data_IF_524765716600
#
_entry.id   IF_524765716600
#
_cell.length_a   1.000
_cell.length_b   1.000
_cell.length_c   1.000
_cell.angle_alpha   90.00
_cell.angle_beta   90.00
_cell.angle_gamma   90.00
#
_symmetry.space_group_name_H-M   'P 1'
#
loop_
_entity.id
_entity.type
_entity.pdbx_description
1 polymer ?
#
# COMPACT_ATOMS: atom_id res chain seq x y z
N UNK A 1 -0.56 -40.92 20.68
CA UNK A 1 -0.75 -39.88 21.11
C UNK A 1 -0.60 -38.95 19.72
N UNK A 2 -2.02 -38.76 18.92
CA UNK A 2 -2.27 -38.60 17.60
C UNK A 2 -2.03 -36.91 17.09
N UNK A 3 -0.52 -36.62 16.71
CA UNK A 3 -0.30 -35.17 16.58
C UNK A 3 -1.47 -34.54 15.61
N UNK A 4 -2.14 -34.95 15.03
CA UNK A 4 -3.22 -34.24 14.05
C UNK A 4 -4.52 -33.28 14.73
N UNK A 5 -4.38 -34.16 16.22
CA UNK A 5 -5.58 -33.00 17.14
C UNK A 5 -5.01 -32.00 17.73
N UNK A 6 -3.30 -31.52 17.88
CA UNK A 6 -2.64 -30.34 18.20
C UNK A 6 -2.52 -29.53 17.58
N UNK A 7 -2.53 -29.61 15.70
CA UNK A 7 -2.61 -28.63 15.30
C UNK A 7 -3.77 -28.15 14.61
N UNK A 8 -4.90 -28.88 14.84
CA UNK A 8 -6.39 -28.91 14.55
C UNK A 8 -6.70 -27.52 15.86
N UNK A 9 -6.32 -27.86 17.07
CA UNK A 9 -6.47 -26.71 18.12
C UNK A 9 -5.56 -25.67 18.44
N UNK A 10 -4.28 -25.57 17.62
CA UNK A 10 -3.97 -24.19 17.72
C UNK A 10 -4.31 -23.36 16.34
N UNK A 11 -4.26 -23.87 15.21
CA UNK A 11 -5.18 -23.32 14.27
C UNK A 11 -6.52 -22.39 14.45
N UNK A 12 -7.43 -23.42 15.12
CA UNK A 12 -8.50 -22.96 15.33
C UNK A 12 -8.41 -21.37 17.06
N UNK A 13 -7.82 -21.51 17.75
CA UNK A 13 -7.05 -20.65 18.47
C UNK A 13 -6.81 -19.42 17.93
N UNK A 14 -5.84 -19.38 16.66
CA UNK A 14 -5.47 -18.35 16.60
C UNK A 14 -6.59 -17.93 15.07
N UNK A 15 -7.48 -18.73 14.00
CA UNK A 15 -8.38 -17.78 13.53
C UNK A 15 -9.79 -17.28 14.74
N UNK A 16 -10.22 -18.03 15.64
CA UNK A 16 -10.71 -17.09 16.81
C UNK A 16 -9.53 -15.78 17.64
N UNK A 17 -8.58 -15.79 17.88
CA UNK A 17 -8.17 -14.42 18.33
C UNK A 17 -7.97 -13.65 17.01
N UNK A 18 -7.85 -13.86 15.77
CA UNK A 18 -8.03 -12.80 14.80
C UNK A 18 -9.64 -12.04 14.31
N UNK A 19 -10.36 -13.74 14.84
CA UNK A 19 -12.03 -12.54 14.91
C UNK A 19 -12.44 -12.10 15.95
N UNK A 20 -11.66 -11.91 17.34
CA UNK A 20 -12.14 -11.32 17.93
C UNK A 20 -11.13 -10.13 18.04
N UNK A 21 -10.40 -10.19 17.58
CA UNK A 21 -9.45 -8.94 17.38
C UNK A 21 -10.20 -7.59 15.87
N UNK A 22 -10.95 -8.54 15.19
CA UNK A 22 -11.81 -7.91 14.32
C UNK A 22 -13.26 -7.44 14.74
N UNK A 23 -13.40 -7.96 15.99
CA UNK A 23 -14.52 -7.96 16.48
C UNK A 23 -14.58 -6.64 17.41
N UNK A 24 -13.39 -6.64 18.06
CA UNK A 24 -12.61 -5.48 19.15
C UNK A 24 -12.76 -4.09 18.36
N UNK A 25 -11.80 -4.17 17.12
CA UNK A 25 -11.88 -3.62 16.29
C UNK A 25 -13.16 -2.66 15.61
N UNK A 26 -14.63 -3.06 15.02
CA UNK A 26 -15.42 -3.08 14.92
C UNK A 26 -16.33 -2.48 16.19
N UNK A 27 -16.01 -3.17 17.23
CA UNK A 27 -16.47 -2.49 18.47
C UNK A 27 -16.21 -0.83 18.91
N UNK A 28 -14.64 -0.61 19.03
CA UNK A 28 -14.39 0.32 19.05
C UNK A 28 -15.08 1.33 17.70
N UNK A 29 -15.39 1.33 16.79
CA UNK A 29 -15.65 2.36 15.86
C UNK A 29 -16.98 2.34 16.17
N UNK A 30 -18.16 1.25 17.18
CA UNK A 30 -19.45 1.79 17.19
C UNK A 30 -19.02 2.47 18.77
N UNK A 31 -18.37 2.52 18.85
CA UNK A 31 -18.37 3.63 20.20
C UNK A 31 -18.18 4.99 20.20
N UNK A 32 -17.91 5.04 19.00
CA UNK A 32 -17.90 6.55 18.59
C UNK A 32 -19.11 7.16 18.47
N UNK A 33 -20.38 6.50 18.63
CA UNK A 33 -21.59 6.85 18.08
C UNK A 33 -22.45 7.35 19.17
N UNK A 34 -21.80 7.14 20.64
CA UNK A 34 -22.82 7.28 21.57
C UNK A 34 -22.55 8.11 22.53
N UNK A 35 -22.62 9.77 21.72
CA UNK A 35 -22.55 10.62 22.44
C UNK A 35 -23.56 11.52 22.04
N UNK A 36 -25.07 11.41 21.93
CA UNK A 36 -26.34 12.65 21.74
C UNK A 36 -26.32 13.56 22.53
N UNK A 37 -25.27 14.30 22.84
CA UNK A 37 -26.31 15.68 23.70
C UNK A 37 -26.67 16.26 22.72
N UNK A 38 -27.32 17.12 22.90
CA UNK A 38 -27.86 18.25 22.14
C UNK A 38 -27.30 19.12 22.61
N UNK A 39 -26.36 19.90 21.72
CA UNK A 39 -25.79 21.04 21.99
C UNK A 39 -26.22 21.43 20.49
N UNK A 40 -26.49 22.99 20.57
CA UNK A 40 -26.57 23.84 19.45
C UNK A 40 -24.83 23.09 18.40
N UNK A 41 -25.16 22.90 17.77
CA UNK A 41 -24.31 21.89 16.71
C UNK A 41 -23.42 22.96 15.51
N UNK A 42 -22.26 23.76 15.89
CA UNK A 42 -21.91 24.86 15.04
C UNK A 42 -21.32 24.30 13.35
N UNK A 43 -21.71 23.74 12.39
CA UNK A 43 -21.45 23.87 11.37
C UNK A 43 -20.15 24.42 10.91
N UNK A 44 -19.05 23.85 10.86
CA UNK A 44 -17.84 24.32 10.51
C UNK A 44 -17.51 24.42 8.80
N UNK A 45 -17.58 25.63 8.54
CA UNK A 45 -17.06 25.60 6.81
C UNK A 45 -18.58 24.96 6.25
N UNK A 46 -19.96 26.19 6.28
CA UNK A 46 -20.52 24.91 5.61
C UNK A 46 -20.88 24.97 4.44
N UNK A 47 -20.24 25.94 3.47
CA UNK A 47 -20.36 25.60 2.11
C UNK A 47 -19.30 24.87 1.15
N UNK A 48 -18.26 24.23 2.09
CA UNK A 48 -16.58 23.78 1.30
C UNK A 48 -17.35 22.96 0.43
N UNK A 49 -18.17 22.32 0.71
CA UNK A 49 -18.46 20.93 0.19
C UNK A 49 -19.14 21.57 -1.68
N UNK A 50 -19.76 23.02 -1.72
CA UNK A 50 -19.86 23.60 -2.59
C UNK A 50 -19.32 23.79 -3.50
N UNK A 51 -17.73 23.82 -3.21
CA UNK A 51 -16.80 24.66 -4.13
C UNK A 51 -16.43 23.29 -5.15
N UNK A 52 -16.29 24.03 -6.33
CA UNK A 52 -15.86 22.81 -7.93
C UNK A 52 -14.33 22.14 -7.64
N UNK A 53 -13.05 23.09 -7.05
CA UNK A 53 -12.83 22.75 -7.38
C UNK A 53 -11.55 22.96 -5.32
N UNK A 54 -11.06 21.85 -4.61
CA UNK A 54 -10.27 22.14 -3.69
C UNK A 54 -8.97 21.66 -3.47
N UNK A 55 -8.09 22.58 -3.51
CA UNK A 55 -6.79 22.21 -3.74
C UNK A 55 -6.18 21.89 -2.23
N UNK A 56 -4.97 21.09 -1.96
CA UNK A 56 -4.43 20.54 -0.63
C UNK A 56 -3.16 20.16 -0.87
N UNK A 57 -2.77 19.43 -0.01
CA UNK A 57 -1.50 18.54 0.16
C UNK A 57 -1.81 17.77 1.08
N UNK A 58 -0.97 16.26 1.06
CA UNK A 58 -0.67 15.43 1.67
C UNK A 58 0.21 14.50 2.49
N UNK A 59 0.64 14.63 3.39
CA UNK A 59 1.69 13.80 4.30
C UNK A 59 1.26 12.72 4.63
N UNK A 60 2.03 11.57 4.37
CA UNK A 60 1.63 9.95 4.96
C UNK A 60 2.17 9.16 5.13
N UNK A 61 2.22 7.85 5.37
CA UNK A 61 2.98 6.26 5.83
C UNK A 61 2.56 5.43 4.31
N UNK A 62 3.90 4.82 4.07
CA UNK A 62 2.94 3.72 3.27
C UNK A 62 4.06 2.52 3.58
N UNK A 63 3.47 1.35 3.37
CA UNK A 63 3.78 -0.13 3.89
C UNK A 63 4.07 -0.93 2.55
N UNK A 64 4.91 -0.85 1.95
CA UNK A 64 5.86 -2.08 0.91
C UNK A 64 5.75 -3.25 0.73
N UNK A 65 4.96 -4.18 0.55
CA UNK A 65 4.77 -5.51 0.29
C UNK A 65 5.13 -6.27 -1.58
N UNK A 66 6.31 -7.15 -1.03
CA UNK A 66 6.39 -7.81 -2.16
C UNK A 66 5.84 -9.22 -2.26
N UNK A 67 5.18 -9.55 -3.29
CA UNK A 67 4.65 -10.75 -3.32
C UNK A 67 5.50 -11.33 -4.69
N UNK A 68 6.48 -12.29 -4.39
CA UNK A 68 7.17 -13.00 -4.73
C UNK A 68 6.50 -14.53 -5.65
N UNK A 69 6.63 -14.65 -6.76
CA UNK A 69 6.43 -16.50 -7.13
C UNK A 69 7.43 -17.17 -7.67
N UNK A 70 7.72 -17.89 -7.47
CA UNK A 70 8.48 -19.05 -7.17
C UNK A 70 8.58 -19.91 -8.75
N UNK A 71 9.40 -19.95 -9.66
CA UNK A 71 9.09 -21.12 -10.86
C UNK A 71 8.79 -22.26 -10.09
N UNK A 72 9.78 -22.95 -9.26
CA UNK A 72 9.68 -24.31 -8.16
C UNK A 72 10.43 -24.91 -9.47
N UNK A 73 11.72 -24.57 -10.10
CA UNK A 73 12.89 -25.46 -11.04
C UNK A 73 14.46 -24.84 -10.28
N UNK A 74 14.95 -26.10 -9.78
CA UNK A 74 16.51 -26.39 -9.43
C UNK A 74 17.22 -25.65 -10.51
N UNK A 75 18.17 -24.67 -10.12
CA UNK A 75 19.27 -24.32 -11.17
C UNK A 75 19.75 -24.94 -11.14
N UNK A 76 20.72 -25.25 -12.82
CA UNK A 76 21.30 -25.77 -13.29
C UNK A 76 22.50 -26.95 -12.14
N UNK A 77 22.70 -25.71 -10.75
CA UNK A 77 23.58 -26.35 -9.76
C UNK A 77 22.92 -26.98 -8.92
N UNK A 78 21.62 -27.17 -8.91
CA UNK A 78 20.43 -28.24 -8.22
C UNK A 78 20.33 -27.42 -6.90
N UNK A 79 20.42 -25.97 -6.98
CA UNK A 79 19.85 -25.70 -5.79
C UNK A 79 19.30 -24.52 -6.10
N UNK A 80 17.54 -24.53 -5.03
CA UNK A 80 16.61 -23.77 -4.83
C UNK A 80 17.02 -22.60 -4.34
N UNK A 81 16.14 -21.45 -5.09
CA UNK A 81 16.37 -19.93 -4.85
C UNK A 81 15.19 -19.61 -4.25
N UNK A 82 14.85 -18.98 -2.87
CA UNK A 82 13.70 -18.06 -2.43
C UNK A 82 14.34 -16.77 -2.30
N UNK A 83 13.10 -15.99 -2.69
CA UNK A 83 13.18 -14.74 -2.33
C UNK A 83 12.81 -14.32 -1.20
N UNK A 84 12.66 -13.70 -0.18
CA UNK A 84 12.12 -12.93 0.89
C UNK A 84 12.23 -11.62 1.32
N UNK A 85 10.59 -11.14 1.79
CA UNK A 85 10.92 -9.96 2.59
C UNK A 85 11.28 -10.02 4.19
N UNK A 86 11.99 -9.66 4.34
CA UNK A 86 12.51 -9.74 5.95
C UNK A 86 11.47 -9.10 7.09
N UNK A 87 11.02 -8.01 6.46
CA UNK A 87 10.10 -7.08 7.12
C UNK A 87 9.62 -5.99 6.56
N UNK A 88 8.48 -5.30 7.18
CA UNK A 88 7.92 -4.05 6.53
C UNK A 88 8.96 -3.12 6.34
N UNK A 89 9.20 -2.34 5.82
CA UNK A 89 10.26 -0.68 5.77
C UNK A 89 9.26 0.06 5.60
N UNK A 90 8.91 0.91 6.55
CA UNK A 90 7.71 1.83 6.41
C UNK A 90 8.44 3.42 5.75
N UNK A 91 7.99 3.92 4.60
CA UNK A 91 8.15 4.87 3.79
C UNK A 91 6.90 6.21 4.32
N UNK A 92 7.58 7.10 3.82
CA UNK A 92 7.06 8.36 3.94
C UNK A 92 6.89 9.05 2.27
N UNK A 93 5.31 9.52 2.44
CA UNK A 93 4.61 10.18 1.21
C UNK A 93 4.63 11.78 2.06
N UNK A 94 4.48 12.52 0.10
CA UNK A 94 4.28 13.90 0.01
C UNK A 94 3.43 13.71 -1.25
N UNK A 95 2.48 14.38 -1.08
CA UNK A 95 1.71 14.77 -2.38
C UNK A 95 0.66 15.85 -2.53
N UNK A 96 0.47 16.29 -3.94
CA UNK A 96 -0.56 17.67 -3.97
C UNK A 96 -1.52 17.22 -4.06
N UNK A 97 -2.54 17.91 -3.99
CA UNK A 97 -3.94 17.29 -3.65
C UNK A 97 -4.95 18.68 -4.64
N UNK A 98 -5.40 17.98 -5.61
CA UNK A 98 -6.24 18.43 -6.49
C UNK A 98 -7.73 17.50 -6.24
N UNK A 99 -8.63 17.95 -5.86
CA UNK A 99 -10.04 17.67 -5.78
C UNK A 99 -11.22 18.07 -6.61
N UNK A 100 -11.87 17.92 -7.69
CA UNK A 100 -12.54 18.06 -8.84
C UNK A 100 -14.23 17.26 -8.16
N UNK A 101 -14.94 18.22 -7.64
CA UNK A 101 -16.41 18.31 -7.30
C UNK A 101 -17.18 17.74 -8.74
N UNK A 102 -17.88 16.83 -9.30
CA UNK A 102 -18.37 15.71 -10.88
C UNK A 102 -20.13 16.40 -9.70
N UNK A 103 -20.39 15.64 -8.80
CA UNK A 103 -21.62 15.64 -8.02
C UNK A 103 -21.19 15.76 -6.65
N UNK A 104 -22.70 15.65 -6.28
CA UNK A 104 -23.05 15.89 -4.75
C UNK A 104 -22.34 14.76 -4.14
N UNK A 105 -21.97 13.57 -4.21
CA UNK A 105 -21.34 12.47 -3.55
C UNK A 105 -20.27 11.74 -4.30
N UNK A 106 -20.02 12.50 -5.65
CA UNK A 106 -18.61 12.13 -6.36
C UNK A 106 -17.83 13.33 -6.72
N UNK A 107 -16.56 13.04 -6.42
CA UNK A 107 -15.36 14.08 -6.69
C UNK A 107 -14.17 13.29 -7.11
N UNK A 108 -13.84 13.81 -8.33
CA UNK A 108 -12.56 13.24 -8.92
C UNK A 108 -11.10 14.16 -8.26
N UNK A 109 -10.45 12.88 -7.44
CA UNK A 109 -9.39 13.34 -7.33
C UNK A 109 -8.32 12.84 -7.78
N UNK A 110 -7.10 13.82 -7.77
CA UNK A 110 -5.64 13.60 -8.44
C UNK A 110 -5.00 14.45 -7.24
N UNK A 111 -3.89 13.29 -7.12
CA UNK A 111 -2.76 13.55 -6.18
C UNK A 111 -0.93 13.07 -6.33
N UNK A 112 -1.06 14.34 -7.19
CA UNK A 112 1.05 13.77 -7.97
C UNK A 112 2.08 14.14 -6.39
N UNK A 113 2.58 12.85 -6.78
CA UNK A 113 3.08 13.51 -5.47
C UNK A 113 4.80 12.45 -5.52
N UNK A 114 5.60 12.48 -4.46
CA UNK A 114 6.22 11.56 -4.27
C UNK A 114 6.53 10.55 -3.08
N UNK A 115 6.87 9.36 -2.94
CA UNK A 115 6.47 8.30 -2.37
C UNK A 115 8.35 7.78 -1.93
N UNK A 116 8.57 7.70 -0.70
CA UNK A 116 9.90 7.32 -0.68
C UNK A 116 9.82 6.39 0.40
N UNK A 117 10.97 5.21 0.21
CA UNK A 117 10.95 3.84 0.99
C UNK A 117 12.15 3.30 0.54
N UNK A 118 12.46 2.19 1.30
CA UNK A 118 13.34 1.39 1.41
C UNK A 118 12.95 0.09 0.92
N UNK A 119 13.18 -0.90 -0.13
CA UNK A 119 13.00 -2.31 0.10
C UNK A 119 13.96 -3.25 0.18
N UNK A 120 14.05 -4.29 1.42
CA UNK A 120 15.03 -5.31 1.84
C UNK A 120 14.32 -6.43 0.99
N UNK A 121 14.77 -7.17 0.45
CA UNK A 121 15.14 -8.55 -0.18
C UNK A 121 16.09 -9.02 0.16
N UNK A 122 15.64 -10.32 0.74
CA UNK A 122 16.74 -11.47 1.22
C UNK A 122 16.58 -12.99 0.27
N UNK A 123 17.60 -13.23 -0.37
CA UNK A 123 18.06 -14.41 -1.19
C UNK A 123 18.35 -14.96 -0.11
N UNK A 124 17.69 -16.42 -0.46
CA UNK A 124 17.96 -17.31 0.25
C UNK A 124 18.38 -18.55 -0.61
N UNK A 125 19.98 -19.38 -0.31
CA UNK A 125 20.09 -20.68 -1.44
C UNK A 125 20.04 -21.31 -0.46
N UNK A 126 18.95 -22.78 -1.22
CA UNK A 126 19.36 -24.31 -0.45
C UNK A 126 19.95 -25.13 -1.23
N UNK A 127 20.54 -26.23 -0.87
CA UNK A 127 21.03 -26.43 0.42
C UNK A 127 21.96 -25.88 1.45
N UNK A 128 22.78 -24.94 0.55
CA UNK A 128 23.98 -24.47 1.08
C UNK A 128 23.81 -23.05 2.22
N UNK A 129 22.50 -22.60 2.14
CA UNK A 129 22.44 -21.74 2.78
C UNK A 129 22.44 -20.20 2.82
N UNK A 130 23.43 -20.16 2.14
CA UNK A 130 23.98 -18.67 1.85
C UNK A 130 22.85 -17.55 1.71
N UNK A 131 22.88 -16.91 2.62
CA UNK A 131 21.63 -15.50 2.56
C UNK A 131 22.47 -14.29 1.55
N UNK A 132 21.90 -13.35 0.63
CA UNK A 132 21.89 -12.64 -0.12
C UNK A 132 21.08 -11.42 0.45
N UNK A 133 21.41 -10.12 1.25
CA UNK A 133 20.61 -9.26 1.57
C UNK A 133 21.08 -7.93 0.44
N UNK A 134 20.04 -7.51 0.39
CA UNK A 134 20.06 -6.40 -0.84
C UNK A 134 18.89 -5.76 -0.31
N UNK A 135 19.17 -4.37 0.05
CA UNK A 135 18.55 -2.90 0.13
C UNK A 135 18.32 -1.97 -0.86
N UNK A 136 17.36 -2.12 -1.51
CA UNK A 136 17.28 -0.99 -2.85
C UNK A 136 16.50 0.23 -2.07
N UNK A 137 17.11 1.61 -1.89
CA UNK A 137 16.34 2.50 -1.86
C UNK A 137 15.42 3.01 -2.97
N UNK A 138 14.42 3.62 -3.15
CA UNK A 138 13.19 3.41 -4.07
C UNK A 138 12.39 4.65 -3.89
N UNK A 139 12.95 5.76 -3.92
CA UNK A 139 12.22 6.97 -4.12
C UNK A 139 11.35 6.54 -5.76
N UNK A 140 10.12 6.95 -5.63
CA UNK A 140 8.86 7.11 -6.78
C UNK A 140 8.18 8.20 -6.81
N UNK A 141 8.08 8.24 -8.10
CA UNK A 141 6.79 9.34 -8.40
C UNK A 141 5.69 8.62 -8.66
N UNK A 142 4.64 9.39 -8.02
CA UNK A 142 3.22 8.48 -8.25
C UNK A 142 2.01 9.81 -8.91
N UNK A 143 1.27 9.00 -9.51
CA UNK A 143 -0.20 9.96 -9.76
C UNK A 143 -0.83 8.73 -9.16
N UNK A 144 -1.76 9.33 -8.47
CA UNK A 144 -3.19 8.73 -8.03
C UNK A 144 -3.80 9.13 -8.41
N UNK A 145 -5.08 8.36 -9.54
CA UNK A 145 -6.39 9.05 -9.97
C UNK A 145 -7.73 8.23 -9.56
N UNK A 146 -8.25 8.77 -8.02
CA UNK A 146 -9.36 8.24 -7.82
C UNK A 146 -10.52 8.94 -7.75
N UNK A 147 -11.59 7.95 -7.70
CA UNK A 147 -12.80 8.49 -7.82
C UNK A 147 -13.25 8.23 -6.20
N UNK A 148 -13.76 9.52 -5.71
CA UNK A 148 -14.09 9.87 -4.15
C UNK A 148 -15.67 9.80 -4.03
N UNK A 149 -15.94 8.88 -3.19
CA UNK A 149 -17.38 8.23 -3.13
C UNK A 149 -17.96 8.77 -1.78
N UNK A 150 -18.63 9.78 -1.44
CA UNK A 150 -18.84 10.42 -0.26
C UNK A 150 -20.42 10.35 0.38
N UNK A 151 -20.32 9.91 1.71
CA UNK A 151 -21.88 10.25 2.56
C UNK A 151 -22.28 11.23 2.77
N UNK A 152 -23.46 10.92 3.09
CA UNK A 152 -24.37 12.60 3.56
C UNK A 152 -23.11 13.22 4.54
N UNK A 153 -23.20 14.34 5.15
CA UNK A 153 -22.41 14.89 6.20
C UNK A 153 -22.97 14.89 7.54
N UNK A 154 -22.43 14.62 8.52
CA UNK A 154 -23.30 14.24 9.55
C UNK A 154 -22.09 15.17 10.53
N UNK A 155 -23.07 16.40 11.19
CA UNK A 155 -22.36 17.66 11.78
C UNK A 155 -20.41 17.98 10.83
N UNK A 156 -20.03 17.93 12.02
CA UNK A 156 -18.18 18.08 11.11
C UNK A 156 -17.75 16.95 10.64
N UNK A 157 -18.59 15.72 10.26
CA UNK A 157 -17.65 14.51 9.53
C UNK A 157 -18.60 14.19 8.32
N UNK A 158 -17.60 13.57 7.59
CA UNK A 158 -18.36 12.89 5.96
C UNK A 158 -17.53 11.37 5.60
N UNK A 159 -17.94 10.54 5.74
CA UNK A 159 -17.44 9.34 5.61
C UNK A 159 -17.17 9.49 4.04
N UNK A 160 -15.90 8.34 3.36
CA UNK A 160 -15.95 8.24 2.08
C UNK A 160 -14.94 6.92 1.69
N UNK A 161 -15.24 6.52 0.28
CA UNK A 161 -14.74 5.38 -0.05
C UNK A 161 -13.90 5.96 -1.27
N UNK A 162 -12.81 5.46 -1.90
CA UNK A 162 -12.21 5.87 -2.96
C UNK A 162 -11.80 4.89 -3.37
N UNK A 163 -11.83 4.69 -4.97
CA UNK A 163 -11.67 3.84 -5.88
C UNK A 163 -11.06 4.54 -7.14
N UNK A 164 -9.88 4.05 -7.34
CA UNK A 164 -8.69 4.92 -8.15
C UNK A 164 -7.82 3.54 -8.60
N UNK A 165 -6.92 4.55 -9.99
CA UNK A 165 -5.80 3.68 -10.28
C UNK A 165 -4.45 4.59 -9.78
N UNK A 166 -3.61 4.22 -9.80
CA UNK A 166 -2.07 4.88 -9.42
C UNK A 166 -1.09 4.02 -10.07
N UNK A 167 -0.79 4.87 -10.90
CA UNK A 167 0.78 4.88 -11.70
C UNK A 167 2.04 5.09 -11.03
N UNK A 168 3.30 4.47 -10.82
CA UNK A 168 4.45 4.97 -10.59
C UNK A 168 5.70 4.70 -11.33
N UNK A 169 6.52 5.82 -10.91
CA UNK A 169 7.76 5.81 -11.60
C UNK A 169 8.89 5.98 -10.49
N UNK A 170 9.79 4.69 -10.86
CA UNK A 170 10.96 4.67 -9.91
C UNK A 170 12.05 5.66 -10.30
N UNK A 171 12.17 6.44 -9.97
CA UNK A 171 13.39 7.83 -10.19
C UNK A 171 14.71 7.36 -9.68
N UNK A 172 14.57 5.98 -8.98
CA UNK A 172 16.09 5.82 -8.17
C UNK A 172 17.36 5.47 -9.32
N UNK A 173 18.47 5.60 -9.06
CA UNK A 173 19.70 5.45 -10.24
C UNK A 173 19.82 3.79 -10.05
N UNK A 174 20.04 3.12 -11.05
CA UNK A 174 20.18 2.11 -11.37
C UNK A 174 21.70 1.79 -11.07
N UNK A 175 21.34 0.68 -10.49
CA UNK A 175 22.41 0.26 -9.79
C UNK A 175 22.68 -1.26 -10.33
N UNK A 176 24.06 -1.97 -10.26
CA UNK A 176 24.04 -3.51 -10.79
C UNK A 176 23.43 -4.62 -9.42
N UNK A 177 22.60 -4.36 -9.28
CA UNK A 177 22.00 -5.30 -8.69
C UNK A 177 21.59 -6.89 -8.22
N UNK A 178 21.47 -7.50 -7.54
CA UNK A 178 21.09 -8.72 -7.68
C UNK A 178 19.90 -9.13 -8.59
N UNK A 179 18.60 -7.92 -8.38
CA UNK A 179 17.22 -7.72 -8.61
C UNK A 179 17.55 -6.87 -9.20
N UNK A 180 16.81 -6.77 -10.59
CA UNK A 180 16.07 -5.26 -11.10
C UNK A 180 14.85 -5.27 -11.52
N UNK A 181 14.26 -4.16 -11.03
CA UNK A 181 12.58 -3.59 -11.21
C UNK A 181 12.20 -2.73 -12.17
N UNK A 182 11.27 -2.95 -12.63
CA UNK A 182 10.86 -2.29 -14.05
C UNK A 182 10.89 -0.90 -13.08
N UNK A 183 10.95 0.00 -13.89
CA UNK A 183 10.76 1.93 -13.48
C UNK A 183 9.64 1.85 -13.29
N UNK A 184 8.75 1.66 -14.04
CA UNK A 184 7.09 1.51 -14.03
C UNK A 184 6.08 0.73 -13.77
N UNK A 185 5.15 1.29 -12.45
CA UNK A 185 4.22 0.14 -12.15
C UNK A 185 2.52 0.57 -12.08
N UNK A 186 2.13 -0.42 -12.39
CA UNK A 186 0.44 -0.16 -12.19
C UNK A 186 -0.42 -0.26 -10.88
N UNK A 187 -1.18 -0.05 -10.46
CA UNK A 187 -1.72 -0.64 -9.34
C UNK A 187 -3.31 0.40 -9.41
N UNK A 188 -3.83 -0.92 -9.02
CA UNK A 188 -5.53 -0.57 -8.41
C UNK A 188 -5.55 -0.02 -7.21
N UNK A 189 -5.92 1.13 -6.87
CA UNK A 189 -6.45 1.52 -5.31
C UNK A 189 -7.66 1.28 -5.14
N UNK A 190 -7.93 1.12 -3.37
CA UNK A 190 -9.59 0.96 -2.76
C UNK A 190 -8.86 1.87 -1.72
N UNK A 191 -9.74 2.97 -1.04
CA UNK A 191 -9.40 3.61 0.33
C UNK A 191 -10.66 3.82 1.13
N UNK A 192 -10.25 3.89 2.20
CA UNK A 192 -11.13 4.36 3.47
C UNK A 192 -10.99 5.49 3.88
N UNK A 193 -12.04 6.56 4.12
CA UNK A 193 -11.34 7.66 4.57
C UNK A 193 -12.58 8.45 5.12
N UNK A 194 -12.33 9.40 6.26
CA UNK A 194 -13.32 10.40 6.95
C UNK A 194 -13.09 11.84 6.61
N UNK A 195 -14.05 12.55 5.70
CA UNK A 195 -13.50 14.15 6.03
C UNK A 195 -14.24 14.91 7.44
N UNK A 196 -12.77 15.62 8.25
CA UNK A 196 -13.00 15.86 9.28
C UNK A 196 -12.96 17.82 9.28
N UNK A 197 -14.34 18.28 9.08
CA UNK A 197 -14.45 19.74 8.84
C UNK A 197 -14.12 20.57 9.98
N UNK A 198 -12.54 20.96 10.29
CA UNK A 198 -11.67 21.41 10.85
C UNK A 198 -12.66 23.71 10.73
N UNK A 199 -12.27 24.36 11.89
CA UNK A 199 -13.18 25.57 11.85
C UNK A 199 -12.04 26.27 10.71
N UNK A 200 -10.71 25.89 10.30
CA UNK A 200 -9.30 26.91 9.40
C UNK A 200 -9.79 25.72 7.95
N UNK A 201 -9.34 24.24 8.20
CA UNK A 201 -9.22 23.42 7.15
C UNK A 201 -10.23 22.25 7.59
N UNK A 202 -10.10 21.81 6.31
CA UNK A 202 -10.50 20.11 6.34
C UNK A 202 -9.65 19.06 6.44
N UNK A 203 -9.54 18.14 7.42
CA UNK A 203 -9.00 16.92 7.24
C UNK A 203 -8.90 15.98 6.99
N UNK A 204 -8.48 15.23 6.25
CA UNK A 204 -9.07 14.16 5.89
C UNK A 204 -7.93 12.83 5.46
N UNK A 205 -8.08 11.87 7.08
CA UNK A 205 -7.49 10.78 7.10
C UNK A 205 -7.59 9.62 6.19
N UNK A 206 -7.29 8.95 5.72
CA UNK A 206 -7.26 8.27 4.48
C UNK A 206 -6.25 6.96 4.80
N UNK A 207 -6.89 5.13 4.40
CA UNK A 207 -6.08 4.06 4.58
C UNK A 207 -6.75 4.03 3.19
N UNK A 208 -5.37 3.34 2.57
CA UNK A 208 -5.85 3.32 1.22
C UNK A 208 -4.93 1.73 0.72
N UNK A 209 -5.34 1.07 0.03
CA UNK A 209 -4.76 -0.62 -0.28
C UNK A 209 -4.38 -0.50 -1.93
N UNK A 210 -3.27 -0.63 -2.47
CA UNK A 210 -3.18 -0.61 -3.68
C UNK A 210 -2.33 -1.98 -3.74
N UNK A 211 -3.18 -2.45 -5.10
CA UNK A 211 -2.57 -3.64 -5.24
C UNK A 211 -2.20 -3.70 -6.87
N UNK A 212 -0.71 -4.20 -7.04
CA UNK A 212 -0.04 -4.38 -8.02
C UNK A 212 -0.44 -4.86 -8.74
N UNK A 213 -0.50 -4.28 -10.49
CA UNK A 213 -1.23 -5.32 -11.44
C UNK A 213 0.18 -5.82 -11.79
N UNK A 214 0.82 -5.25 -12.41
CA UNK A 214 2.01 -5.71 -13.30
C UNK A 214 2.75 -6.45 -12.70
N UNK A 215 4.01 -6.98 -13.53
CA UNK A 215 4.64 -7.61 -13.28
C UNK A 215 6.42 -6.54 -13.15
N UNK A 216 6.76 -6.50 -11.97
CA UNK A 216 7.96 -5.51 -11.54
C UNK A 216 9.08 -6.24 -11.71
N UNK A 217 9.47 -7.35 -11.83
CA UNK A 217 10.62 -8.17 -12.00
C UNK A 217 10.97 -8.00 -14.06
N UNK A 218 12.61 -7.47 -14.07
CA UNK A 218 12.83 -7.31 -15.12
C UNK A 218 13.53 -8.62 -15.49
N UNK A 219 13.00 -9.65 -16.45
CA UNK A 219 13.46 -10.80 -17.00
C UNK A 219 14.57 -10.63 -17.76
N UNK A 220 14.69 -9.53 -18.95
CA UNK A 220 15.97 -9.61 -19.99
C UNK A 220 17.00 -8.71 -19.21
N UNK A 221 17.47 -9.29 -18.50
CA UNK A 221 19.27 -8.90 -18.44
C UNK A 221 20.59 -9.05 -18.99
N UNK A 222 20.44 -8.19 -20.53
CA UNK A 222 21.28 -8.56 -21.07
C UNK A 222 22.59 -7.71 -20.23
N UNK A 223 22.89 -7.03 -19.36
CA UNK A 223 23.77 -6.66 -18.08
C UNK A 223 24.54 -7.70 -17.74
N UNK A 224 23.57 -8.66 -17.25
CA UNK A 224 24.69 -9.62 -16.70
C UNK A 224 25.17 -10.89 -17.85
N UNK A 225 25.58 -10.49 -18.83
CA UNK A 225 26.03 -12.27 -19.20
C UNK A 225 27.51 -12.17 -18.91
N UNK A 226 27.87 -11.72 -18.28
CA UNK A 226 29.12 -12.19 -17.81
C UNK A 226 28.90 -12.90 -15.90
N UNK A 227 27.99 -12.78 -15.32
CA UNK A 227 27.57 -13.30 -14.21
C UNK A 227 26.33 -14.35 -14.07
N UNK A 228 26.97 -15.15 -14.41
CA UNK A 228 25.90 -16.74 -14.16
C UNK A 228 25.11 -16.87 -12.89
N UNK A 229 25.59 -15.81 -11.83
CA UNK A 229 24.88 -16.48 -10.78
C UNK A 229 23.95 -15.67 -10.24
N UNK A 230 24.01 -14.20 -10.66
CA UNK A 230 23.02 -13.19 -10.68
C UNK A 230 21.46 -14.00 -11.85
N UNK A 231 22.21 -14.39 -12.77
CA UNK A 231 20.79 -15.05 -13.78
C UNK A 231 19.90 -16.20 -13.36
N UNK A 232 20.49 -16.85 -12.27
CA UNK A 232 20.31 -17.89 -11.91
C UNK A 232 19.19 -17.42 -10.80
N UNK A 233 19.32 -16.55 -9.85
CA UNK A 233 18.91 -15.88 -9.12
C UNK A 233 17.27 -15.17 -9.35
N UNK A 234 17.60 -14.22 -10.70
CA UNK A 234 16.62 -14.10 -11.94
C UNK A 234 15.46 -14.86 -12.55
N UNK A 235 15.74 -16.06 -12.36
CA UNK A 235 15.15 -16.83 -13.11
C UNK A 235 14.57 -17.88 -12.52
N UNK A 236 15.20 -18.26 -11.02
CA UNK A 236 14.23 -18.70 -9.88
C UNK A 236 12.51 -18.21 -9.67
N UNK A 237 12.58 -16.68 -10.04
CA UNK A 237 11.03 -16.07 -9.82
C UNK A 237 10.75 -15.97 -10.89
N UNK A 238 9.68 -16.35 -10.97
CA UNK A 238 8.61 -16.17 -12.54
C UNK A 238 7.91 -15.16 -12.69
N UNK A 239 7.28 -14.20 -11.12
CA UNK A 239 6.68 -13.04 -11.03
C UNK A 239 6.78 -12.78 -9.81
N UNK A 240 7.26 -10.91 -9.69
CA UNK A 240 6.88 -10.34 -8.47
C UNK A 240 5.84 -9.24 -8.45
N UNK A 241 4.97 -9.05 -7.65
CA UNK A 241 3.87 -7.99 -7.76
C UNK A 241 4.11 -7.48 -6.67
N UNK A 242 3.91 -6.14 -6.51
CA UNK A 242 4.11 -5.18 -5.23
C UNK A 242 2.39 -4.66 -4.79
N UNK A 243 2.22 -4.93 -3.55
CA UNK A 243 1.17 -4.54 -2.85
C UNK A 243 1.93 -3.20 -1.66
N UNK A 244 0.80 -2.51 -1.61
CA UNK A 244 1.22 -1.26 -0.45
C UNK A 244 0.02 -0.82 -0.08
N UNK A 245 0.19 -0.96 1.52
CA UNK A 245 -0.85 -0.01 2.81
C UNK A 245 -0.34 1.48 2.76
N UNK A 246 -1.45 2.67 2.26
CA UNK A 246 -0.93 3.81 2.16
C UNK A 246 -1.58 4.42 3.72
N UNK A 247 -1.06 5.11 4.68
CA UNK A 247 -1.72 5.87 5.55
C UNK A 247 -1.66 7.09 5.05
N UNK A 248 -2.62 8.02 4.63
CA UNK A 248 -2.51 9.41 4.04
C UNK A 248 -3.11 10.43 5.01
N UNK A 249 -2.60 11.31 5.23
CA UNK A 249 -3.73 12.58 6.09
C UNK A 249 -3.52 13.74 4.92
N UNK A 250 -5.12 13.95 4.33
CA UNK A 250 -5.04 15.27 3.54
C UNK A 250 -5.33 16.44 3.70
N UNK A 251 -5.19 17.63 3.38
CA UNK A 251 -5.40 18.85 4.22
C UNK A 251 -6.02 19.77 3.24
N UNK A 252 -6.97 20.25 3.11
CA UNK A 252 -7.62 21.10 2.65
C UNK A 252 -8.30 22.34 2.67
#
# INVERSE_FOLDING_TARGET
MNPLHTTYRAVRGAVRSRLAACLAVVALVATFTATAQRNDFIYNRPYADQKKLHLGFSVGMHFQDLKFTHNGEPSPDGQYWYAEVPGYSPGFCVNVLADFRLHQYFNLRISPGMYFGNKNVTMLANPEGMTYKQNVKTPYVVLPVDLKISGDRYRNTRPYVTLGAMATLDVSKKRPDYLQFNSADFYLTLGLGCDFYLPFFKLNPEVKFCFGLSDILKHDRPDLADDPETIKMTNALKKVKSNMIVLTFYFE
#
